data_IF_186962895655
#
_entry.id   IF_186962895655
#
_cell.length_a   1.000
_cell.length_b   1.000
_cell.length_c   1.000
_cell.angle_alpha   90.00
_cell.angle_beta   90.00
_cell.angle_gamma   90.00
#
_symmetry.space_group_name_H-M   'P 1'
#
loop_
_entity.id
_entity.type
_entity.pdbx_description
1 polymer ?
#
# COMPACT_ATOMS: atom_id res chain seq x y z
N UNK A 1 18.62 -9.96 7.45
CA UNK A 1 18.39 -10.52 6.60
C UNK A 1 17.37 -11.86 7.24
N UNK A 2 16.01 -11.61 6.64
CA UNK A 2 15.14 -12.87 7.47
C UNK A 2 15.49 -14.01 7.39
N UNK A 3 15.13 -14.78 8.78
CA UNK A 3 15.74 -16.39 8.25
C UNK A 3 14.50 -17.48 7.14
N UNK A 4 13.57 -16.37 7.06
CA UNK A 4 12.51 -17.26 6.14
C UNK A 4 13.29 -16.83 4.48
N UNK A 5 13.91 -16.46 4.42
CA UNK A 5 14.64 -16.25 3.03
C UNK A 5 15.48 -17.14 2.51
N UNK A 6 15.88 -17.61 3.72
CA UNK A 6 17.28 -18.53 3.55
C UNK A 6 16.95 -19.96 3.12
N UNK A 7 15.32 -20.16 2.91
CA UNK A 7 15.10 -21.37 2.02
C UNK A 7 13.62 -21.42 0.99
N UNK A 8 13.53 -19.81 1.07
CA UNK A 8 12.63 -19.34 -0.62
C UNK A 8 13.39 -19.21 -1.59
N UNK A 9 12.24 -19.69 -2.55
CA UNK A 9 12.49 -19.86 -3.75
C UNK A 9 11.81 -17.94 -4.70
N UNK A 10 12.14 -17.57 -5.76
CA UNK A 10 11.54 -16.68 -5.66
C UNK A 10 11.85 -14.96 -5.09
N UNK A 11 12.77 -14.90 -4.23
CA UNK A 11 13.11 -13.84 -3.63
C UNK A 11 13.58 -12.70 -4.72
N UNK A 12 13.00 -11.65 -5.10
CA UNK A 12 13.81 -10.90 -5.95
C UNK A 12 14.73 -9.37 -5.15
N UNK A 13 16.21 -9.16 -5.75
CA UNK A 13 16.92 -8.26 -5.15
C UNK A 13 17.13 -7.22 -5.71
N UNK A 14 17.05 -5.67 -5.50
CA UNK A 14 17.37 -4.97 -6.86
C UNK A 14 18.04 -3.99 -5.64
N UNK A 15 19.09 -3.17 -6.16
CA UNK A 15 19.72 -2.16 -5.59
C UNK A 15 18.95 -0.99 -5.61
N UNK A 16 18.69 0.02 -4.51
CA UNK A 16 17.45 0.54 -4.12
C UNK A 16 18.12 2.23 -5.31
N UNK A 17 19.60 2.17 -5.59
CA UNK A 17 19.65 3.51 -6.17
C UNK A 17 18.93 3.52 -7.34
N UNK A 18 18.87 4.79 -7.94
CA UNK A 18 17.70 5.36 -8.86
C UNK A 18 16.42 5.09 -9.36
N UNK A 19 15.99 3.60 -7.74
CA UNK A 19 14.70 3.60 -8.28
C UNK A 19 13.93 3.83 -6.99
N UNK A 20 12.53 4.46 -7.35
CA UNK A 20 11.11 3.89 -6.07
C UNK A 20 11.26 2.84 -5.53
N UNK A 21 11.47 3.11 -4.07
CA UNK A 21 10.95 1.92 -3.20
C UNK A 21 9.78 2.17 -2.76
N UNK A 22 9.41 0.58 -3.06
CA UNK A 22 7.82 0.31 -2.43
C UNK A 22 7.99 -0.51 -1.80
N UNK A 23 7.31 -0.94 -0.58
CA UNK A 23 6.98 -2.12 0.23
C UNK A 23 5.35 -2.38 -0.03
N UNK A 24 5.45 -3.60 0.08
CA UNK A 24 4.54 -4.68 0.15
C UNK A 24 3.82 -4.81 1.38
N UNK A 25 2.80 -4.76 1.75
CA UNK A 25 2.21 -5.05 3.09
C UNK A 25 1.57 -6.39 2.91
N UNK A 26 1.98 -7.71 3.37
CA UNK A 26 0.82 -8.72 3.66
C UNK A 26 0.64 -8.36 5.24
N UNK A 27 -0.56 -8.03 5.40
CA UNK A 27 -0.64 -8.38 7.26
C UNK A 27 -1.40 -9.58 7.90
N UNK A 28 -0.43 -10.46 7.88
CA UNK A 28 -0.16 -11.80 8.43
C UNK A 28 0.93 -11.90 8.51
N UNK A 29 1.07 -13.78 9.07
CA UNK A 29 2.51 -14.39 9.14
C UNK A 29 2.76 -14.65 7.67
N UNK A 30 4.58 -15.05 7.51
CA UNK A 30 5.33 -15.13 6.50
C UNK A 30 4.34 -16.01 6.12
N UNK A 31 3.87 -17.68 6.64
CA UNK A 31 3.61 -18.62 5.97
C UNK A 31 2.52 -18.29 5.25
N UNK A 32 1.01 -17.80 5.74
CA UNK A 32 0.09 -17.11 5.12
C UNK A 32 0.73 -16.61 3.88
N UNK A 33 1.31 -15.62 3.86
CA UNK A 33 1.89 -14.33 2.95
C UNK A 33 2.29 -15.46 1.49
N UNK A 34 3.32 -16.05 2.08
CA UNK A 34 3.95 -16.93 0.43
C UNK A 34 2.81 -17.80 0.10
N UNK A 35 1.73 -18.12 0.94
CA UNK A 35 0.87 -18.99 0.11
C UNK A 35 -0.69 -18.26 -0.54
N UNK A 36 -0.32 -16.86 -0.38
CA UNK A 36 -1.33 -15.65 -1.24
C UNK A 36 -0.82 -15.38 -2.76
N UNK A 37 -1.26 -16.18 -3.95
CA UNK A 37 -0.84 -15.83 -5.03
C UNK A 37 -1.71 -14.64 -5.46
N UNK A 38 -2.40 -13.88 -5.16
CA UNK A 38 -2.24 -12.44 -5.56
C UNK A 38 -1.41 -11.93 -4.94
N UNK A 39 -0.89 -11.66 -3.66
CA UNK A 39 0.29 -11.12 -3.34
C UNK A 39 1.10 -11.44 -4.24
N UNK A 40 1.63 -12.57 -4.59
CA UNK A 40 2.74 -12.94 -4.74
C UNK A 40 2.79 -12.22 -6.67
N UNK A 41 1.86 -12.16 -7.20
CA UNK A 41 1.09 -11.53 -8.64
C UNK A 41 1.91 -9.87 -8.48
N UNK A 42 1.34 -9.64 -7.37
CA UNK A 42 1.71 -8.01 -7.13
C UNK A 42 3.16 -8.02 -6.76
N UNK A 43 3.78 -8.54 -5.77
CA UNK A 43 5.10 -8.53 -5.81
C UNK A 43 5.92 -8.97 -6.94
N UNK A 44 5.58 -9.65 -8.14
CA UNK A 44 5.73 -9.38 -9.06
C UNK A 44 6.10 -8.57 -10.07
N UNK A 45 4.95 -8.17 -10.26
CA UNK A 45 4.67 -7.09 -11.22
C UNK A 45 5.04 -6.09 -10.58
N UNK A 46 5.44 -5.38 -9.70
CA UNK A 46 6.26 -4.43 -9.06
C UNK A 46 7.76 -4.72 -9.19
N UNK A 47 8.05 -5.58 -8.95
CA UNK A 47 9.43 -5.76 -9.12
C UNK A 47 10.11 -6.07 -11.04
N UNK A 48 8.83 -6.65 -11.89
CA UNK A 48 9.25 -6.20 -13.32
C UNK A 48 9.57 -4.57 -13.55
N UNK A 49 9.04 -4.02 -13.00
CA UNK A 49 9.22 -2.44 -13.08
C UNK A 49 11.15 -2.18 -12.85
N UNK A 50 11.01 -1.65 -13.76
CA UNK A 50 13.14 -1.40 -14.12
C UNK A 50 12.86 -0.17 -12.72
N UNK A 51 12.43 0.84 -13.06
CA UNK A 51 12.03 1.74 -12.02
C UNK A 51 11.99 1.57 -10.38
N UNK A 52 11.77 0.49 -10.37
CA UNK A 52 11.06 0.26 -8.81
C UNK A 52 11.73 -0.96 -8.33
N UNK A 53 11.91 -0.85 -6.75
CA UNK A 53 12.29 -2.09 -5.84
C UNK A 53 11.26 -1.95 -5.05
N UNK A 54 11.31 -3.22 -4.70
CA UNK A 54 9.79 -3.87 -3.84
C UNK A 54 10.56 -4.70 -2.90
N UNK A 55 10.65 -4.77 -2.08
CA UNK A 55 10.54 -5.13 -0.61
C UNK A 55 8.90 -5.87 0.39
N UNK A 56 8.97 -6.20 0.81
CA UNK A 56 7.60 -7.31 1.63
C UNK A 56 7.85 -6.94 2.87
N UNK A 57 6.51 -7.10 3.36
CA UNK A 57 6.36 -6.73 4.82
C UNK A 57 5.42 -7.94 5.18
N UNK A 58 5.41 -8.10 6.62
CA UNK A 58 4.42 -9.50 7.45
C UNK A 58 4.61 -9.18 8.53
N UNK A 59 3.28 -9.62 9.24
CA UNK A 59 3.01 -9.21 10.59
C UNK A 59 4.14 -9.87 11.24
N UNK A 60 4.63 -9.11 12.45
CA UNK A 60 6.05 -9.73 12.79
C UNK A 60 6.06 -10.41 13.67
N UNK A 61 6.31 -11.18 14.31
CA UNK A 61 6.89 -11.83 15.44
C UNK A 61 6.68 -11.80 16.61
N UNK A 62 5.92 -12.13 17.64
CA UNK A 62 5.89 -11.28 19.21
C UNK A 62 7.04 -10.90 19.41
N UNK A 63 7.51 -9.58 19.29
CA UNK A 63 9.16 -8.78 20.05
C UNK A 63 9.94 -8.87 18.61
N UNK A 64 9.49 -9.04 17.71
CA UNK A 64 10.28 -9.02 16.43
C UNK A 64 10.17 -7.40 15.66
N UNK A 65 10.63 -6.92 15.84
CA UNK A 65 10.62 -5.52 14.99
C UNK A 65 10.12 -5.57 13.69
N UNK A 66 9.38 -4.79 13.20
CA UNK A 66 8.71 -4.22 11.55
C UNK A 66 10.05 -3.64 10.45
N UNK A 67 9.80 -4.91 9.89
CA UNK A 67 11.45 -5.38 8.78
C UNK A 67 11.22 -5.49 8.05
N UNK A 68 11.37 -5.06 6.69
CA UNK A 68 11.41 -5.62 5.30
C UNK A 68 12.33 -7.11 5.82
N UNK A 69 11.36 -8.09 4.15
CA UNK A 69 12.12 -9.27 4.15
C UNK A 69 13.13 -9.37 3.94
N UNK A 70 13.76 -8.72 2.01
CA UNK A 70 14.70 -8.55 1.74
C UNK A 70 16.21 -8.20 2.14
N UNK A 71 15.68 -7.29 3.07
CA UNK A 71 16.77 -6.29 3.41
C UNK A 71 17.38 -5.72 4.81
N UNK A 72 16.00 -6.14 5.45
CA UNK A 72 15.95 -5.84 6.88
C UNK A 72 15.86 -4.13 6.99
N UNK A 73 14.96 -3.42 6.27
CA UNK A 73 14.69 -1.97 6.85
C UNK A 73 13.85 -1.63 7.23
N UNK A 74 13.41 -0.74 8.01
CA UNK A 74 12.45 -0.03 8.58
C UNK A 74 11.03 0.32 7.30
N UNK A 75 10.03 0.19 7.63
CA UNK A 75 8.89 0.86 7.05
C UNK A 75 8.78 2.09 6.55
N UNK A 76 9.44 3.25 7.24
CA UNK A 76 9.67 4.14 7.07
C UNK A 76 10.54 4.31 6.02
N UNK A 77 11.04 3.79 5.64
CA UNK A 77 12.63 3.98 4.17
C UNK A 77 11.80 3.91 2.81
N UNK A 78 10.62 3.55 2.74
CA UNK A 78 9.71 3.30 1.60
C UNK A 78 8.71 4.63 1.40
N UNK A 79 9.10 5.75 0.66
CA UNK A 79 8.05 6.46 -0.13
C UNK A 79 6.19 6.25 -0.82
N UNK A 80 6.89 4.60 -1.00
CA UNK A 80 5.73 3.86 -1.24
C UNK A 80 5.10 2.84 -0.66
N UNK A 81 4.25 3.02 -0.24
CA UNK A 81 3.16 1.56 0.82
C UNK A 81 2.08 0.95 0.53
N UNK A 82 2.51 -0.31 -0.47
CA UNK A 82 1.05 -0.92 -0.98
C UNK A 82 0.45 -2.16 -0.08
N UNK A 83 -0.45 -2.50 0.05
CA UNK A 83 -1.05 -3.26 0.68
C UNK A 83 -1.88 -4.56 0.02
N UNK A 84 -1.99 -5.35 0.42
CA UNK A 84 -2.97 -6.83 -0.10
C UNK A 84 -3.03 -7.35 1.22
N UNK A 85 -4.94 -7.09 1.30
CA UNK A 85 -5.07 -7.82 2.46
C UNK A 85 -6.44 -8.55 2.11
N UNK A 86 -6.47 -9.63 2.78
CA UNK A 86 -7.11 -10.95 2.07
C UNK A 86 -8.96 -11.34 2.84
N UNK A 87 -8.09 -10.92 4.33
CA UNK A 87 -9.69 -10.71 5.10
C UNK A 87 -9.65 -9.81 5.97
N UNK A 88 -11.20 -9.24 6.38
CA UNK A 88 -11.34 -8.28 7.42
C UNK A 88 -10.92 -8.29 9.06
N UNK A 89 -10.47 -9.66 9.20
CA UNK A 89 -9.93 -9.65 10.20
C UNK A 89 -8.18 -9.55 10.33
N UNK A 90 -7.84 -8.48 9.31
CA UNK A 90 -6.12 -8.54 9.38
C UNK A 90 -6.50 -6.72 9.22
N UNK A 91 -7.30 -6.21 9.01
CA UNK A 91 -7.35 -4.93 9.29
C UNK A 91 -7.00 -4.36 10.65
N UNK A 92 -7.03 -4.69 11.58
CA UNK A 92 -6.52 -3.96 12.99
C UNK A 92 -4.64 -4.30 12.93
N UNK A 93 -4.67 -5.34 12.19
CA UNK A 93 -2.83 -5.97 12.23
C UNK A 93 -2.25 -4.59 10.62
N UNK A 94 -3.03 -4.66 10.01
CA UNK A 94 -2.32 -3.95 8.89
C UNK A 94 -2.20 -2.27 9.39
N UNK A 95 -2.83 -1.43 10.18
CA UNK A 95 -3.19 -0.44 11.11
C UNK A 95 -2.07 -0.22 12.26
N UNK A 96 -1.85 -1.49 12.76
CA UNK A 96 -0.92 -1.75 13.89
C UNK A 96 0.53 -1.86 12.95
N UNK A 97 0.67 -2.22 12.21
CA UNK A 97 1.95 -2.46 11.13
C UNK A 97 2.35 -1.31 10.39
N UNK A 98 1.18 -0.05 10.05
CA UNK A 98 1.70 1.02 9.66
C UNK A 98 1.95 2.07 11.03
N UNK A 99 1.65 1.98 11.97
CA UNK A 99 1.71 2.87 13.86
C UNK A 99 3.08 2.04 14.15
N UNK A 100 3.34 0.85 13.81
CA UNK A 100 4.87 0.63 14.42
C UNK A 100 5.90 0.29 13.43
N UNK A 101 5.37 1.07 12.15
CA UNK A 101 6.32 1.33 10.87
C UNK A 101 7.10 2.74 11.12
N UNK A 102 6.50 3.71 12.24
CA UNK A 102 6.56 4.75 11.96
C UNK A 102 5.26 5.80 10.96
N UNK A 103 4.60 5.28 10.25
CA UNK A 103 3.79 5.91 9.32
C UNK A 103 2.30 6.00 10.06
N UNK A 104 1.91 7.68 9.55
CA UNK A 104 0.75 7.85 10.43
C UNK A 104 -0.40 6.97 9.51
N UNK A 105 -1.21 6.25 10.90
CA UNK A 105 -2.15 5.49 10.24
C UNK A 105 -3.62 6.20 9.65
N UNK A 106 -3.58 7.32 9.89
CA UNK A 106 -5.30 8.33 9.74
C UNK A 106 -4.60 8.71 8.36
N UNK A 107 -4.88 8.74 7.06
CA UNK A 107 -4.68 9.42 6.22
C UNK A 107 -4.76 10.53 6.17
N UNK A 108 -5.41 11.78 6.98
CA UNK A 108 -5.97 12.35 7.46
C UNK A 108 -4.62 13.46 8.16
N UNK A 109 -4.10 12.56 9.14
CA UNK A 109 -2.59 13.13 9.51
C UNK A 109 -1.90 13.05 8.85
N UNK A 110 -1.36 12.19 7.12
CA UNK A 110 -0.12 12.73 6.80
C UNK A 110 -0.26 13.75 5.91
N UNK A 111 1.14 14.47 6.00
CA UNK A 111 1.55 15.55 5.37
C UNK A 111 1.30 15.42 4.10
N UNK A 112 1.37 16.56 3.30
CA UNK A 112 1.03 17.18 1.82
C UNK A 112 1.98 16.27 0.82
N UNK A 113 3.36 16.18 1.59
CA UNK A 113 4.27 15.87 0.23
C UNK A 113 4.57 14.32 0.72
N UNK A 114 4.99 13.53 -0.29
CA UNK A 114 5.22 11.71 -0.40
C UNK A 114 6.47 11.86 -0.54
N UNK A 115 7.03 11.43 0.49
CA UNK A 115 8.55 11.14 1.33
C UNK A 115 9.00 9.45 2.02
N UNK A 116 9.94 9.06 2.06
CA UNK A 116 10.14 8.67 3.38
C UNK A 116 9.69 9.26 4.75
N UNK A 117 8.86 8.18 5.31
CA UNK A 117 8.22 8.61 6.95
C UNK A 117 6.85 9.30 6.24
N UNK A 118 6.48 9.47 5.40
CA UNK A 118 5.11 10.48 4.84
C UNK A 118 4.77 9.48 3.52
N UNK A 119 4.69 8.21 3.27
CA UNK A 119 4.84 7.57 2.11
C UNK A 119 3.09 8.18 1.72
N UNK A 120 3.06 7.63 0.05
CA UNK A 120 1.57 7.42 -0.27
C UNK A 120 1.43 5.75 0.27
N UNK A 121 0.12 5.77 0.92
CA UNK A 121 -0.46 4.39 1.32
C UNK A 121 -1.77 4.31 -0.06
N UNK A 122 -1.13 3.26 -0.39
CA UNK A 122 -2.05 2.55 -1.55
C UNK A 122 -2.64 0.86 -1.28
N UNK A 123 -3.98 0.95 -0.93
CA UNK A 123 -4.80 -0.14 -0.24
C UNK A 123 -5.20 -1.35 -1.49
N UNK A 124 -5.10 -2.19 -1.27
CA UNK A 124 -5.70 -3.23 -2.46
C UNK A 124 -5.62 -4.86 -1.66
N UNK A 125 -6.39 -5.64 -2.74
CA UNK A 125 -6.39 -7.33 -1.99
C UNK A 125 -7.88 -7.33 -1.51
N UNK A 126 -8.11 -8.44 -1.47
CA UNK A 126 -9.85 -9.02 -1.96
C UNK A 126 -10.80 -8.16 -0.99
N UNK A 127 -10.39 -7.98 0.71
CA UNK A 127 -11.18 -7.54 1.12
C UNK A 127 -12.15 -5.76 1.32
N UNK A 128 -10.58 -5.35 0.10
CA UNK A 128 -10.44 -3.72 0.17
C UNK A 128 -11.65 -3.60 -1.14
N UNK A 129 -11.13 -4.62 -2.22
CA UNK A 129 -12.36 -4.93 -3.41
C UNK A 129 -13.76 -4.71 -3.19
N UNK A 130 -13.76 -5.76 -2.41
CA UNK A 130 -15.27 -6.26 -1.17
C UNK A 130 -16.05 -5.02 -0.93
N UNK A 131 -15.36 -4.15 -0.14
CA UNK A 131 -16.02 -3.76 0.67
C UNK A 131 -14.69 -2.78 1.76
N UNK A 132 -14.56 -1.57 0.78
CA UNK A 132 -13.18 -0.75 0.87
C UNK A 132 -13.48 0.24 2.01
N UNK A 133 -14.50 0.93 2.26
CA UNK A 133 -15.28 1.54 3.12
C UNK A 133 -14.75 1.74 4.62
N UNK A 134 -14.42 0.15 5.28
CA UNK A 134 -13.71 0.18 6.89
C UNK A 134 -12.25 0.54 7.03
N UNK A 135 -11.54 0.52 5.39
CA UNK A 135 -9.95 1.18 5.18
C UNK A 135 -10.22 2.15 4.88
N UNK A 136 -10.73 2.84 4.16
CA UNK A 136 -11.19 4.25 3.82
C UNK A 136 -9.83 5.64 4.57
N UNK A 137 -10.41 5.57 5.44
CA UNK A 137 -9.99 6.00 6.93
C UNK A 137 -8.32 6.40 7.08
N UNK A 138 -7.98 5.20 6.36
CA UNK A 138 -6.22 4.97 6.45
C UNK A 138 -5.73 4.65 5.20
N UNK A 139 -6.51 5.10 3.83
CA UNK A 139 -5.86 4.63 2.70
C UNK A 139 -5.71 5.99 1.99
N UNK A 140 -4.32 6.74 1.21
CA UNK A 140 -4.47 7.55 0.21
C UNK A 140 -5.41 7.23 -0.78
N UNK A 141 -5.01 6.21 -1.07
CA UNK A 141 -5.67 5.42 -2.24
C UNK A 141 -5.75 4.08 -2.13
N UNK A 142 -7.28 3.73 -3.19
CA UNK A 142 -7.46 1.89 -3.03
C UNK A 142 -7.34 1.38 -4.06
N UNK A 143 -7.19 0.64 -4.33
CA UNK A 143 -7.48 -0.15 -5.72
C UNK A 143 -8.62 -1.15 -5.96
N UNK A 144 -9.61 -0.95 -6.13
CA UNK A 144 -11.05 -1.71 -6.26
C UNK A 144 -10.85 -2.37 -7.85
N UNK A 145 -10.65 -4.16 -7.52
CA UNK A 145 -10.72 -4.59 -8.65
C UNK A 145 -9.35 -6.06 -8.74
N UNK A 146 -9.04 -5.86 -9.83
CA UNK A 146 -7.38 -6.63 -10.43
C UNK A 146 -6.35 -5.86 -10.62
N UNK A 147 -5.46 -6.14 -10.14
CA UNK A 147 -4.17 -5.98 -9.94
C UNK A 147 -3.88 -5.54 -11.39
N UNK A 148 -3.40 -6.23 -12.10
CA UNK A 148 -3.03 -6.62 -12.92
C UNK A 148 -3.39 -5.54 -14.27
N UNK A 149 -4.67 -4.89 -14.40
CA UNK A 149 -5.21 -4.02 -15.38
C UNK A 149 -4.75 -2.88 -14.83
N UNK A 150 -4.73 -2.31 -13.59
CA UNK A 150 -4.67 -0.94 -13.11
C UNK A 150 -3.06 -1.04 -12.50
N UNK A 151 -2.39 -1.64 -11.91
CA UNK A 151 -1.31 -1.24 -10.91
C UNK A 151 -0.12 -0.97 -12.51
N UNK A 152 0.00 -1.47 -13.47
CA UNK A 152 1.01 -0.74 -14.88
C UNK A 152 0.80 0.62 -14.70
N UNK A 153 -0.22 1.60 -14.81
CA UNK A 153 -1.03 2.75 -15.41
C UNK A 153 -0.55 3.63 -13.99
N UNK A 154 -0.88 2.76 -12.76
CA UNK A 154 -0.88 3.57 -11.54
C UNK A 154 0.62 3.91 -11.35
N UNK A 155 1.84 2.59 -10.91
CA UNK A 155 2.88 2.69 -10.79
C UNK A 155 3.93 3.95 -11.82
N UNK A 156 3.58 3.61 -13.03
CA UNK A 156 3.88 4.76 -13.89
C UNK A 156 3.22 6.52 -13.72
N UNK A 157 2.25 6.78 -12.98
CA UNK A 157 1.93 7.76 -12.58
C UNK A 157 2.08 8.27 -11.57
N UNK A 158 2.90 7.19 -10.26
CA UNK A 158 3.14 7.30 -9.14
C UNK A 158 4.54 8.05 -9.12
N UNK A 159 5.25 7.35 -10.31
CA UNK A 159 6.65 7.48 -10.54
C UNK A 159 6.53 9.16 -11.09
N UNK A 160 5.79 9.26 -12.00
CA UNK A 160 6.23 10.42 -12.64
C UNK A 160 5.55 11.67 -12.21
N UNK A 161 4.82 11.53 -11.45
CA UNK A 161 4.17 12.58 -10.25
C UNK A 161 5.41 12.69 -8.77
N UNK A 162 5.63 11.96 -8.59
CA UNK A 162 6.69 11.96 -7.32
C UNK A 162 8.10 12.58 -8.12
N UNK A 163 8.56 12.09 -9.43
CA UNK A 163 9.65 12.87 -10.00
C UNK A 163 9.40 13.74 -10.48
N UNK A 164 7.89 15.04 -10.54
CA UNK A 164 8.00 15.81 -10.73
C UNK A 164 7.70 16.59 -9.27
N UNK A 165 7.65 16.28 -8.24
CA UNK A 165 7.37 16.43 -7.13
C UNK A 165 5.85 17.27 -6.61
N UNK A 166 4.99 16.21 -7.44
CA UNK A 166 3.55 16.68 -7.09
C UNK A 166 3.16 16.25 -5.50
N UNK A 167 2.33 16.86 -4.80
CA UNK A 167 1.56 16.93 -3.80
C UNK A 167 1.12 15.57 -3.64
N UNK A 168 0.32 15.09 -2.45
CA UNK A 168 -0.49 14.10 -2.50
C UNK A 168 -2.14 14.49 -3.47
N UNK A 169 -2.53 14.90 -3.02
CA UNK A 169 -4.09 15.39 -3.42
C UNK A 169 -3.81 15.80 -5.43
N UNK A 170 -3.07 15.78 -5.65
CA UNK A 170 -2.84 16.20 -7.04
C UNK A 170 -2.68 14.74 -7.61
N UNK A 171 -1.94 14.05 -6.80
CA UNK A 171 -2.05 12.15 -7.13
C UNK A 171 -2.94 11.63 -7.31
N UNK A 172 -3.74 12.19 -5.96
CA UNK A 172 -4.95 11.22 -5.47
C UNK A 172 -6.00 11.15 -6.70
N UNK A 173 -6.02 13.28 -7.25
CA UNK A 173 -6.90 13.77 -8.49
C UNK A 173 -7.00 12.79 -9.67
N UNK A 174 -5.42 12.60 -9.86
CA UNK A 174 -4.80 12.09 -12.01
C UNK A 174 -5.53 10.72 -11.38
N UNK A 175 -4.89 10.28 -10.13
CA UNK A 175 -5.63 8.84 -10.19
C UNK A 175 -6.72 8.42 -10.28
N UNK A 176 -7.77 9.55 -9.32
CA UNK A 176 -9.09 8.81 -9.52
C UNK A 176 -9.90 9.05 -10.89
N UNK A 177 -9.40 10.37 -11.38
CA UNK A 177 -10.08 10.98 -12.96
C UNK A 177 -9.22 9.64 -13.99
N UNK A 178 -8.50 9.78 -14.09
CA UNK A 178 -7.45 8.30 -15.56
C UNK A 178 -7.48 7.14 -15.13
N UNK A 179 -7.60 6.66 -13.80
CA UNK A 179 -7.72 5.01 -14.28
C UNK A 179 -8.81 4.53 -13.39
N UNK A 180 -9.27 3.51 -14.32
CA UNK A 180 -10.47 2.90 -13.80
C UNK A 180 -10.16 1.82 -12.28
N UNK A 181 -11.04 2.04 -11.49
CA UNK A 181 -10.62 1.00 -10.25
C UNK A 181 -9.68 1.70 -9.25
N UNK A 182 -9.31 2.85 -9.28
CA UNK A 182 -8.49 3.55 -8.23
C UNK A 182 -9.47 4.54 -7.60
N UNK A 183 -9.98 4.39 -6.47
CA UNK A 183 -10.61 4.88 -5.36
C UNK A 183 -9.89 5.75 -4.40
N UNK A 184 -9.78 7.20 -4.43
CA UNK A 184 -9.28 7.88 -3.31
C UNK A 184 -10.38 8.23 -2.72
N UNK A 185 -10.25 8.20 -1.29
CA UNK A 185 -11.65 8.46 -0.12
C UNK A 185 -11.69 10.08 -0.19
N UNK A 186 -10.25 10.15 0.28
CA UNK A 186 -10.19 11.78 0.47
C UNK A 186 -11.12 12.79 -0.42
N UNK A 187 -11.46 12.43 -1.83
CA UNK A 187 -11.95 13.47 -2.56
C UNK A 187 -13.09 13.08 -2.23
N UNK A 188 -14.19 12.80 -1.80
CA UNK A 188 -15.62 12.51 -1.01
C UNK A 188 -15.63 13.02 0.22
N UNK A 189 -16.94 13.35 0.09
CA UNK A 189 -17.32 13.60 1.88
C UNK A 189 -19.04 13.56 1.90
N UNK A 190 -19.27 12.90 2.61
CA UNK A 190 -20.50 12.19 2.56
C UNK A 190 -21.50 13.42 3.96
N UNK A 191 -22.52 13.70 3.27
CA UNK A 191 -23.68 14.26 4.52
C UNK A 191 -24.78 13.27 4.75
N UNK A 192 -24.60 13.47 5.90
CA UNK A 192 -26.26 12.63 5.99
C UNK A 192 -27.22 13.25 6.58
N UNK A 193 -28.82 12.31 6.93
CA UNK A 193 -29.75 13.22 7.62
C UNK A 193 -29.92 12.37 9.18
N UNK A 194 -30.55 12.63 10.14
CA UNK A 194 -31.07 11.75 10.76
C UNK A 194 -31.03 10.14 10.88
N UNK A 195 -30.53 9.84 11.92
CA UNK A 195 -30.43 8.15 11.87
C UNK A 195 -29.30 7.51 10.22
N UNK A 196 -27.89 8.17 10.72
CA UNK A 196 -27.27 7.68 9.48
C UNK A 196 -27.40 7.69 7.93
N UNK A 197 -28.53 8.23 7.23
CA UNK A 197 -29.21 8.24 5.87
C UNK A 197 -28.43 8.82 5.28
N UNK A 198 -27.40 8.50 4.02
CA UNK A 198 -27.29 9.21 3.27
C UNK A 198 -27.38 10.44 2.44
N UNK A 199 -26.85 11.87 2.85
CA UNK A 199 -27.75 12.55 2.06
C UNK A 199 -27.75 13.58 0.03
N UNK A 200 -25.96 13.15 0.46
CA UNK A 200 -25.20 13.48 -0.87
C UNK A 200 -23.77 12.99 -0.22
N UNK A 201 -22.79 12.91 -1.35
CA UNK A 201 -21.27 13.09 -1.71
C UNK A 201 -21.15 13.91 -2.51
N UNK A 202 -20.23 15.06 -1.98
CA UNK A 202 -19.64 15.85 -3.03
C UNK A 202 -18.63 14.87 -3.74
#
# INVERSE_FOLDING_TARGET
MSSFLATEHGTVRKKWTGRLAAALIYPNTYPVAVSNLGFQLVYSLLNEHDGLVCERFVYPLANEPLRSLESNRPLADFPLVLTSVSFEHDYPRLIAMLAAGGIEPLAEGRPADIKAGSPLVIMGGVAVFMNPEPLAPFADLMVIGEAEPVLPGLLELVRKALAAGAGRLDLLHEAGASLAGCYAPALYSFRYKDQGIVESIN
#
